data_IF_292130368722
#
_entry.id   IF_292130368722
#
_cell.length_a   1.000
_cell.length_b   1.000
_cell.length_c   1.000
_cell.angle_alpha   90.00
_cell.angle_beta   90.00
_cell.angle_gamma   90.00
#
_symmetry.space_group_name_H-M   'P 1'
#
loop_
_entity.id
_entity.type
_entity.pdbx_description
1 polymer ?
#
# COMPACT_ATOMS: atom_id res chain seq x y z
N UNK A 1 -22.76 6.40 1.81
CA UNK A 1 -22.37 7.62 0.68
C UNK A 1 -23.56 7.81 0.04
N UNK A 2 -24.23 9.21 0.01
CA UNK A 2 -25.72 9.19 -0.90
C UNK A 2 -24.97 10.32 -1.84
N UNK A 3 -24.88 9.72 -2.94
CA UNK A 3 -24.34 10.30 -4.22
C UNK A 3 -26.06 11.46 -5.07
N UNK A 4 -26.06 12.80 -5.32
CA UNK A 4 -27.00 13.10 -5.74
C UNK A 4 -26.66 12.99 -7.35
N UNK A 5 -28.07 13.34 -8.23
CA UNK A 5 -27.11 14.18 -9.61
C UNK A 5 -27.24 15.88 -9.75
N UNK A 6 -25.79 15.79 -10.43
CA UNK A 6 -25.98 17.02 -10.50
C UNK A 6 -25.91 17.64 -11.96
N UNK A 7 -26.66 17.88 -12.64
CA UNK A 7 -26.08 18.28 -14.54
C UNK A 7 -26.19 16.82 -14.41
N UNK A 8 -25.29 16.96 -15.63
CA UNK A 8 -23.93 15.83 -16.26
C UNK A 8 -23.22 14.77 -14.84
N UNK A 9 -22.82 15.07 -14.28
CA UNK A 9 -22.25 14.75 -12.96
C UNK A 9 -23.19 14.66 -11.48
N UNK A 10 -22.36 14.08 -10.62
CA UNK A 10 -22.72 13.88 -9.37
C UNK A 10 -22.00 14.65 -8.05
N UNK A 11 -22.66 14.98 -6.85
CA UNK A 11 -22.46 15.76 -6.25
C UNK A 11 -22.77 14.80 -4.70
N UNK A 12 -21.96 15.59 -3.73
CA UNK A 12 -21.61 14.36 -2.45
C UNK A 12 -20.92 15.02 -1.42
N UNK A 13 -20.97 14.34 -0.14
CA UNK A 13 -20.13 15.28 1.10
C UNK A 13 -18.74 14.68 0.51
N UNK A 14 -17.44 15.11 0.76
CA UNK A 14 -16.40 15.01 0.59
C UNK A 14 -15.77 14.10 1.50
N UNK A 15 -15.31 13.00 0.77
CA UNK A 15 -14.45 11.98 1.86
C UNK A 15 -13.09 12.33 2.23
N UNK A 16 -12.43 13.13 1.90
CA UNK A 16 -11.55 13.95 2.96
C UNK A 16 -11.24 15.05 3.51
N UNK A 17 -11.78 15.82 4.10
CA UNK A 17 -12.50 16.69 5.13
C UNK A 17 -13.88 16.55 5.04
N UNK A 18 -14.22 16.91 6.44
CA UNK A 18 -15.25 16.93 7.02
C UNK A 18 -16.37 18.16 7.14
N UNK A 19 -17.76 17.86 6.07
CA UNK A 19 -18.26 19.15 5.86
C UNK A 19 -19.74 18.41 6.07
N UNK A 20 -20.72 19.65 5.97
CA UNK A 20 -22.08 19.32 5.96
C UNK A 20 -22.81 19.89 5.07
N UNK A 21 -22.29 20.43 3.89
CA UNK A 21 -22.82 20.60 2.48
C UNK A 21 -22.41 19.83 1.71
N UNK A 22 -22.53 19.48 0.67
CA UNK A 22 -22.29 18.26 -0.28
C UNK A 22 -20.92 19.71 -1.41
N UNK A 23 -19.64 19.45 -1.10
CA UNK A 23 -18.87 20.16 -2.16
C UNK A 23 -18.36 19.11 -2.96
N UNK A 24 -18.50 18.08 -2.69
CA UNK A 24 -17.23 17.19 -3.86
C UNK A 24 -18.52 16.73 -5.08
N UNK A 25 -17.58 17.18 -6.73
CA UNK A 25 -18.39 17.28 -7.27
C UNK A 25 -17.75 16.10 -8.24
N UNK A 26 -18.21 15.01 -9.12
CA UNK A 26 -17.72 14.45 -9.62
C UNK A 26 -18.48 14.33 -11.43
N UNK A 27 -17.73 14.59 -12.34
CA UNK A 27 -17.71 14.65 -13.99
C UNK A 27 -17.26 13.83 -14.54
N UNK A 28 -18.52 12.98 -14.96
CA UNK A 28 -18.56 11.65 -15.94
C UNK A 28 -18.16 11.64 -17.07
N UNK A 29 -18.24 13.12 -18.00
CA UNK A 29 -17.80 13.08 -19.00
C UNK A 29 -16.20 13.57 -18.95
N UNK A 30 -16.11 14.13 -18.09
CA UNK A 30 -14.06 14.50 -17.78
C UNK A 30 -13.71 13.44 -17.02
N UNK A 31 -14.16 12.47 -16.52
CA UNK A 31 -13.62 11.57 -15.45
C UNK A 31 -12.56 12.25 -14.90
N UNK A 32 -13.20 13.34 -13.84
CA UNK A 32 -12.63 13.73 -12.65
C UNK A 32 -13.46 14.26 -12.07
N UNK A 33 -12.78 14.47 -10.70
CA UNK A 33 -13.40 14.85 -9.40
C UNK A 33 -13.09 16.35 -8.69
N UNK A 34 -14.02 16.80 -7.98
CA UNK A 34 -12.73 18.26 -7.34
C UNK A 34 -14.18 18.40 -6.54
N UNK A 35 -13.09 18.58 -4.77
CA UNK A 35 -13.94 18.98 -3.81
C UNK A 35 -13.70 21.05 -4.04
N UNK A 36 -14.93 21.35 -3.65
CA UNK A 36 -14.85 23.11 -3.57
C UNK A 36 -14.23 23.49 -2.49
N UNK A 37 -14.64 22.70 -1.06
CA UNK A 37 -14.34 22.89 0.01
C UNK A 37 -12.74 22.66 0.71
N UNK A 38 -12.27 21.73 0.19
CA UNK A 38 -11.03 21.61 0.79
C UNK A 38 -9.83 21.19 -0.81
N UNK A 39 -10.44 21.19 -2.03
CA UNK A 39 -9.65 21.34 -3.03
C UNK A 39 -8.87 20.70 -3.41
N UNK A 40 -9.15 19.55 -3.14
CA UNK A 40 -9.06 17.95 -3.29
C UNK A 40 -9.74 17.57 -4.99
N UNK A 41 -8.68 17.17 -5.30
CA UNK A 41 -9.19 17.14 -7.00
C UNK A 41 -8.03 15.99 -7.63
N UNK A 42 -8.88 15.44 -9.07
CA UNK A 42 -7.78 14.86 -10.02
C UNK A 42 -9.23 13.68 -10.58
N UNK A 43 -8.36 13.02 -11.03
CA UNK A 43 -8.93 11.61 -11.96
C UNK A 43 -8.93 9.97 -10.74
N UNK A 44 -9.33 9.28 -11.06
CA UNK A 44 -9.51 8.08 -10.07
C UNK A 44 -8.72 7.39 -9.73
N UNK A 45 -7.60 7.62 -9.81
CA UNK A 45 -6.20 6.69 -9.44
C UNK A 45 -5.82 8.30 -8.16
N UNK A 46 -5.67 9.38 -8.53
CA UNK A 46 -5.79 10.58 -7.41
C UNK A 46 -6.78 9.99 -6.51
N UNK A 47 -7.90 9.80 -6.68
CA UNK A 47 -9.08 9.30 -5.72
C UNK A 47 -9.07 8.48 -4.68
N UNK A 48 -8.00 7.18 -5.52
CA UNK A 48 -7.87 5.31 -4.96
C UNK A 48 -6.20 6.08 -3.74
N UNK A 49 -6.05 6.63 -4.23
CA UNK A 49 -4.45 7.00 -3.34
C UNK A 49 -4.42 7.36 -2.45
N UNK A 50 -5.56 8.54 -2.68
CA UNK A 50 -5.70 9.31 -1.17
C UNK A 50 -6.79 8.51 -0.57
N UNK A 51 -7.86 8.13 -1.07
CA UNK A 51 -8.73 7.28 0.01
C UNK A 51 -8.09 6.20 0.74
N UNK A 52 -7.47 5.51 -0.22
CA UNK A 52 -6.66 4.42 0.47
C UNK A 52 -5.68 4.31 1.42
N UNK A 53 -4.94 5.44 1.02
CA UNK A 53 -3.51 5.62 1.30
C UNK A 53 -2.77 4.67 0.51
N UNK A 54 -2.54 4.53 -0.35
CA UNK A 54 -1.88 3.80 -1.14
C UNK A 54 -0.51 5.00 -1.84
N UNK A 55 -0.25 4.06 -2.79
CA UNK A 55 0.64 4.45 -3.64
C UNK A 55 -0.06 4.42 -5.35
N UNK A 56 0.75 5.02 -5.98
CA UNK A 56 0.13 4.92 -7.99
C UNK A 56 0.23 3.19 -7.94
N UNK A 57 0.71 3.07 -7.99
CA UNK A 57 1.30 1.05 -8.61
C UNK A 57 0.25 0.17 -7.47
N UNK A 58 0.17 0.34 -6.33
CA UNK A 58 -0.60 -0.02 -5.43
C UNK A 58 -2.68 0.25 -5.86
N UNK A 59 -2.39 1.74 -6.17
CA UNK A 59 -3.93 2.18 -6.69
C UNK A 59 -4.15 1.95 -8.13
N UNK A 60 -3.39 1.28 -8.85
CA UNK A 60 -3.31 0.93 -10.22
C UNK A 60 -3.89 -0.68 -10.08
N UNK A 61 -2.87 -1.65 -9.06
CA UNK A 61 -3.42 -3.32 -9.00
C UNK A 61 -4.78 -3.47 -8.82
N UNK A 62 -5.03 -2.23 -7.67
CA UNK A 62 -6.67 -2.22 -7.03
C UNK A 62 -7.82 -1.75 -7.89
N UNK A 63 -6.96 -1.09 -8.73
CA UNK A 63 -8.49 -0.82 -10.12
C UNK A 63 -8.56 -1.64 -11.01
N UNK A 64 -7.33 -2.38 -11.45
CA UNK A 64 -7.05 -3.43 -12.36
C UNK A 64 -7.79 -4.36 -12.11
N UNK A 65 -7.18 -5.01 -10.22
CA UNK A 65 -8.33 -6.13 -10.16
C UNK A 65 -10.01 -5.83 -10.46
N UNK A 66 -10.34 -4.60 -9.63
CA UNK A 66 -11.82 -4.03 -10.27
C UNK A 66 -12.74 -3.79 -11.76
N UNK A 67 -11.54 -3.68 -12.87
CA UNK A 67 -11.73 -3.79 -14.07
C UNK A 67 -11.90 -4.75 -14.43
N UNK A 68 -11.43 -6.17 -13.88
CA UNK A 68 -11.08 -7.28 -14.87
C UNK A 68 -9.57 -7.18 -15.42
N UNK A 69 -8.93 -6.08 -16.10
CA UNK A 69 -7.52 -5.69 -16.23
C UNK A 69 -6.63 -6.90 -15.69
N UNK A 70 -5.74 -7.24 -16.70
CA UNK A 70 -4.52 -8.00 -16.52
C UNK A 70 -3.32 -7.33 -16.55
N UNK A 71 -2.85 -6.32 -15.84
CA UNK A 71 -1.11 -6.11 -15.51
C UNK A 71 -0.19 -6.86 -15.66
N UNK A 72 0.84 -5.85 -16.68
CA UNK A 72 1.85 -6.81 -17.15
C UNK A 72 2.86 -7.16 -16.17
N UNK A 73 3.01 -8.64 -15.55
CA UNK A 73 3.86 -9.19 -14.45
C UNK A 73 5.00 -8.42 -14.60
N UNK A 74 5.06 -7.50 -13.31
CA UNK A 74 6.64 -7.20 -13.50
C UNK A 74 7.88 -8.00 -12.93
N UNK A 75 8.00 -9.29 -13.48
CA UNK A 75 8.55 -10.59 -12.96
C UNK A 75 9.83 -9.96 -12.68
N UNK A 76 10.36 -8.93 -13.46
CA UNK A 76 12.16 -8.61 -13.04
C UNK A 76 12.15 -7.90 -11.41
N UNK A 77 11.49 -7.10 -11.45
CA UNK A 77 11.07 -6.54 -9.78
C UNK A 77 10.56 -7.42 -9.18
N UNK A 78 9.58 -8.48 -9.23
CA UNK A 78 9.34 -9.42 -8.05
C UNK A 78 10.75 -10.24 -8.17
N UNK A 79 11.21 -10.80 -9.22
CA UNK A 79 12.22 -11.67 -8.75
C UNK A 79 13.69 -11.27 -8.36
N UNK A 80 13.63 -9.70 -8.62
CA UNK A 80 14.94 -9.22 -7.36
C UNK A 80 14.49 -9.09 -6.24
N UNK A 81 13.05 -8.65 -5.68
CA UNK A 81 12.79 -8.34 -4.20
C UNK A 81 13.33 -10.15 -3.76
N UNK A 82 12.28 -10.91 -4.45
CA UNK A 82 12.43 -12.59 -3.76
C UNK A 82 13.94 -12.91 -3.54
N UNK A 83 14.74 -12.21 -4.53
CA UNK A 83 16.35 -12.98 -4.26
C UNK A 83 16.92 -11.98 -3.42
N UNK A 84 16.96 -10.66 -2.76
CA UNK A 84 17.08 -9.89 -1.86
C UNK A 84 16.47 -10.61 -0.60
N UNK A 85 15.67 -11.00 -0.59
CA UNK A 85 14.92 -11.90 0.62
C UNK A 85 15.45 -12.78 0.80
N UNK A 86 15.52 -13.64 0.07
CA UNK A 86 16.13 -14.91 -0.32
C UNK A 86 17.65 -15.00 0.53
N UNK A 87 18.61 -14.14 0.07
CA UNK A 87 19.84 -13.45 0.22
C UNK A 87 20.21 -13.52 2.06
N UNK A 88 18.80 -12.47 2.18
CA UNK A 88 19.32 -12.06 3.74
C UNK A 88 18.65 -13.18 4.30
N UNK A 89 17.64 -14.00 4.16
CA UNK A 89 17.59 -14.98 4.61
C UNK A 89 18.38 -16.01 5.40
N UNK A 90 19.35 -15.85 4.03
CA UNK A 90 20.49 -17.22 3.91
C UNK A 90 21.87 -16.28 5.25
N UNK A 91 21.63 -15.29 5.29
CA UNK A 91 22.97 -14.36 6.14
C UNK A 91 22.51 -14.61 7.58
N UNK A 92 21.22 -14.79 7.56
CA UNK A 92 20.59 -14.58 8.62
C UNK A 92 20.66 -15.76 9.47
N UNK A 93 20.50 -17.38 8.73
CA UNK A 93 20.80 -18.44 8.78
C UNK A 93 21.96 -19.04 9.26
N UNK A 94 22.86 -18.42 8.69
CA UNK A 94 24.44 -18.38 9.11
C UNK A 94 25.02 -17.67 9.95
N UNK A 95 24.58 -16.37 10.77
CA UNK A 95 24.50 -15.99 12.08
C UNK A 95 23.97 -16.21 12.65
N UNK A 96 23.05 -16.99 12.61
CA UNK A 96 22.18 -18.12 13.66
C UNK A 96 23.33 -19.32 13.94
N UNK A 97 23.89 -19.80 12.97
CA UNK A 97 24.27 -20.75 12.88
C UNK A 97 25.68 -20.60 13.87
N UNK A 98 26.52 -19.55 13.20
CA UNK A 98 27.70 -19.01 13.74
C UNK A 98 27.58 -18.88 15.31
N UNK A 99 26.36 -18.06 15.80
CA UNK A 99 25.89 -17.66 16.84
C UNK A 99 25.99 -19.33 18.04
N UNK A 100 24.93 -19.90 17.56
CA UNK A 100 24.69 -20.65 18.01
C UNK A 100 26.00 -21.64 18.47
N UNK A 101 26.96 -22.14 17.28
CA UNK A 101 28.13 -22.26 17.86
C UNK A 101 29.18 -21.67 18.96
N UNK A 102 29.34 -20.50 18.45
CA UNK A 102 30.04 -19.70 19.55
C UNK A 102 29.74 -19.69 21.12
N UNK A 103 28.12 -19.90 21.21
CA UNK A 103 27.37 -20.66 22.70
C UNK A 103 28.03 -21.59 22.99
N UNK A 104 28.09 -22.63 22.26
CA UNK A 104 28.49 -23.84 22.73
C UNK A 104 30.13 -24.28 22.61
N UNK A 105 30.80 -23.07 22.15
CA UNK A 105 32.28 -23.41 22.25
C UNK A 105 32.82 -22.72 23.25
N UNK A 106 32.40 -21.58 23.48
CA UNK A 106 32.91 -21.01 25.16
C UNK A 106 32.94 -21.54 25.99
N UNK A 107 33.76 -21.62 26.95
CA UNK A 107 34.19 -22.75 28.29
C UNK A 107 32.77 -22.35 28.94
N UNK A 108 32.05 -23.65 29.35
CA UNK A 108 31.24 -23.98 29.89
C UNK A 108 30.37 -23.12 31.02
N UNK A 109 30.35 -21.43 30.66
CA UNK A 109 30.08 -20.79 32.17
C UNK A 109 28.14 -21.14 32.24
N UNK A 110 28.16 -21.89 33.70
CA UNK A 110 26.89 -22.74 33.66
C UNK A 110 25.82 -21.71 34.27
N UNK A 111 26.02 -20.28 33.98
CA UNK A 111 25.36 -18.90 34.05
C UNK A 111 24.27 -18.58 32.50
N UNK A 112 25.20 -19.08 31.55
CA UNK A 112 24.59 -18.98 30.57
C UNK A 112 23.17 -19.85 30.04
N UNK A 113 23.78 -20.96 30.15
CA UNK A 113 22.68 -21.92 29.70
C UNK A 113 21.55 -22.10 30.74
N UNK A 114 21.31 -21.21 32.08
CA UNK A 114 20.44 -21.14 33.11
C UNK A 114 19.67 -20.78 32.88
N UNK A 115 20.21 -19.67 31.72
CA UNK A 115 19.31 -18.00 31.51
C UNK A 115 17.96 -18.25 30.24
N UNK A 116 19.16 -18.83 29.58
CA UNK A 116 17.74 -19.52 28.26
C UNK A 116 16.80 -20.50 28.78
#
# INVERSE_FOLDING_TARGET
CSFEPAGKGFKALCPFHEEKTPSFMISTEKQLFHCFGCGEGGNVFNFVMKFEKVDFFEAVKMLAKKAGVILPADEKKENLLYRQKERMYKLNSLAANYFRECLFRAPREKKIINYL
#
